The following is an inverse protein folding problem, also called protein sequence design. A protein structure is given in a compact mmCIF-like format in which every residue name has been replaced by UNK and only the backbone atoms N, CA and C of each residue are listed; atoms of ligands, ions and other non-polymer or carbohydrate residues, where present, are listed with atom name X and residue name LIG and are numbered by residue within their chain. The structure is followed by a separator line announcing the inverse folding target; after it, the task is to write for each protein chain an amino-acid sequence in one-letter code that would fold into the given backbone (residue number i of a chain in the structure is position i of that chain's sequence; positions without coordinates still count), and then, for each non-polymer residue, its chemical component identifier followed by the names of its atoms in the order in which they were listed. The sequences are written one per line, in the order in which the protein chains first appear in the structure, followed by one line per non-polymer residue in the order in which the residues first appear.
data_IF_594767068389
#
_entry.id   IF_594767068389
#
_cell.length_a   1.000
_cell.length_b   1.000
_cell.length_c   1.000
_cell.angle_alpha   90.00
_cell.angle_beta   90.00
_cell.angle_gamma   90.00
#
_symmetry.space_group_name_H-M   'P 1'
#
loop_
_entity.id
_entity.type
_entity.pdbx_description
1 polymer ?
#
# COMPACT_ATOMS: atom_id res chain seq x y z
N UNK A 1 -0.40 -3.73 17.64
CA UNK A 1 -1.53 -4.23 18.88
C UNK A 1 -2.45 -4.49 17.84
N UNK A 2 -3.33 -5.84 16.89
CA UNK A 2 -4.29 -5.94 16.26
C UNK A 2 -5.57 -5.20 17.21
N UNK A 3 -6.47 -4.45 16.50
CA UNK A 3 -7.28 -3.84 17.29
C UNK A 3 -8.43 -5.24 16.70
N UNK A 4 -8.83 -6.58 17.38
CA UNK A 4 -9.03 -7.12 17.35
C UNK A 4 -11.11 -6.49 17.42
N UNK A 5 -11.18 -5.25 17.53
CA UNK A 5 -12.40 -4.49 17.47
C UNK A 5 -13.09 -4.74 19.06
N UNK A 6 -12.23 -4.62 19.38
CA UNK A 6 -12.90 -4.86 21.19
C UNK A 6 -12.25 -3.66 21.64
N UNK A 7 -13.12 -2.72 22.74
CA UNK A 7 -12.67 -1.90 23.70
C UNK A 7 -11.45 -2.69 24.20
N UNK A 8 -10.30 -1.10 24.73
CA UNK A 8 -9.51 -1.45 25.38
C UNK A 8 -9.80 -2.04 26.58
N UNK A 9 -11.10 -2.26 27.33
CA UNK A 9 -11.69 -2.58 28.41
C UNK A 9 -12.59 -3.52 28.15
N UNK A 10 -12.42 -4.31 26.97
CA UNK A 10 -13.68 -5.77 26.46
C UNK A 10 -14.66 -5.49 26.14
N UNK A 11 -15.30 -4.05 25.82
CA UNK A 11 -16.35 -3.68 25.19
C UNK A 11 -16.76 -4.96 23.92
N UNK A 12 -17.90 -4.31 23.59
CA UNK A 12 -18.30 -4.87 22.00
C UNK A 12 -17.88 -3.23 21.44
N UNK A 13 -17.38 -3.58 20.64
CA UNK A 13 -16.81 -2.40 19.17
C UNK A 13 -18.17 -1.91 18.56
N UNK A 14 -18.52 -0.32 18.35
CA UNK A 14 -19.96 0.20 18.47
C UNK A 14 -19.67 0.24 17.05
N UNK A 15 -21.31 0.19 15.94
CA UNK A 15 -21.31 0.49 14.77
C UNK A 15 -20.81 1.86 14.63
N UNK A 16 -19.94 2.19 12.99
CA UNK A 16 -20.58 3.35 12.52
C UNK A 16 -21.31 3.76 12.41
N UNK A 17 -21.77 5.05 12.47
CA UNK A 17 -23.22 5.90 12.54
C UNK A 17 -22.90 7.19 11.38
N UNK A 18 -23.29 7.52 10.75
CA UNK A 18 -22.87 8.88 9.95
C UNK A 18 -24.19 9.18 9.44
N UNK A 19 -24.51 10.87 10.03
CA UNK A 19 -25.98 11.31 10.16
C UNK A 19 -25.27 12.60 9.03
N UNK A 20 -26.22 13.05 7.74
CA UNK A 20 -26.26 14.20 7.59
C UNK A 20 -27.12 15.04 7.53
N UNK A 21 -26.46 16.42 7.17
CA UNK A 21 -27.44 16.99 7.51
C UNK A 21 -27.90 17.64 8.73
N UNK A 22 -27.25 17.37 9.87
CA UNK A 22 -27.20 17.96 11.09
C UNK A 22 -27.05 19.26 11.56
N UNK A 23 -26.71 19.95 10.31
CA UNK A 23 -26.92 21.43 10.49
C UNK A 23 -27.84 22.35 10.38
N UNK A 24 -28.08 23.25 11.15
CA UNK A 24 -29.24 24.44 10.71
C UNK A 24 -29.43 24.77 9.35
N UNK A 25 -28.24 25.46 8.53
CA UNK A 25 -28.01 25.45 6.97
C UNK A 25 -28.25 23.95 6.18
N UNK A 26 -28.21 22.74 6.85
CA UNK A 26 -27.49 21.75 5.83
C UNK A 26 -26.03 21.31 5.81
N UNK A 27 -26.06 20.86 4.98
CA UNK A 27 -24.29 20.37 4.35
C UNK A 27 -23.59 19.66 5.71
N UNK A 28 -23.79 19.59 7.16
CA UNK A 28 -22.92 18.92 8.17
C UNK A 28 -22.91 17.54 8.00
N UNK A 29 -22.36 16.82 8.64
CA UNK A 29 -22.32 15.61 8.78
C UNK A 29 -22.05 15.00 10.46
N UNK A 30 -22.26 14.51 11.05
CA UNK A 30 -22.08 13.69 12.19
C UNK A 30 -21.71 12.63 12.23
N UNK A 31 -20.25 12.10 12.79
CA UNK A 31 -20.20 11.00 12.95
C UNK A 31 -19.81 10.12 14.47
N UNK A 32 -20.68 9.05 14.31
CA UNK A 32 -21.17 8.15 15.59
C UNK A 32 -20.04 7.09 15.81
N UNK A 33 -19.47 6.37 16.93
CA UNK A 33 -19.06 5.24 16.89
C UNK A 33 -17.67 5.46 16.24
N UNK A 34 -17.87 3.88 16.18
CA UNK A 34 -16.62 3.42 15.42
C UNK A 34 -16.24 3.75 14.17
N UNK A 35 -14.78 4.48 13.97
CA UNK A 35 -14.23 4.93 12.73
C UNK A 35 -14.30 3.48 11.53
N UNK A 36 -15.08 4.01 10.67
CA UNK A 36 -15.39 2.73 9.34
C UNK A 36 -13.93 1.89 8.64
N UNK A 37 -12.87 2.94 9.10
CA UNK A 37 -11.82 2.20 8.21
C UNK A 37 -10.72 2.04 9.21
N UNK A 38 -10.24 2.31 10.87
CA UNK A 38 -9.73 2.18 11.89
C UNK A 38 -9.88 1.48 12.51
N UNK A 39 -11.32 0.74 12.57
CA UNK A 39 -11.61 -0.61 13.69
C UNK A 39 -10.71 -2.02 13.50
N UNK A 40 -10.89 -2.14 12.68
CA UNK A 40 -10.01 -3.69 12.19
C UNK A 40 -9.15 -3.26 10.66
N UNK A 41 -7.54 -2.16 11.49
CA UNK A 41 -6.44 -2.12 10.74
C UNK A 41 -5.50 -2.52 11.30
N UNK A 42 -4.35 -3.14 10.95
CA UNK A 42 -3.13 -3.29 11.05
C UNK A 42 -2.31 -3.59 10.54
N UNK A 43 -1.27 -3.24 10.35
CA UNK A 43 0.22 -3.94 9.47
C UNK A 43 1.08 -3.89 10.48
N UNK A 44 1.32 -5.32 9.91
CA UNK A 44 3.07 -5.87 10.51
C UNK A 44 4.19 -6.36 9.40
N UNK A 45 5.07 -5.57 9.53
CA UNK A 45 6.35 -5.49 8.71
C UNK A 45 7.65 -5.67 9.37
N UNK A 46 8.19 -7.11 8.96
CA UNK A 46 9.37 -7.86 9.62
C UNK A 46 10.08 -7.46 8.52
N UNK A 47 11.64 -6.30 8.70
CA UNK A 47 12.22 -6.39 7.11
C UNK A 47 13.42 -6.99 8.18
N UNK A 48 14.69 -8.20 7.05
CA UNK A 48 15.54 -8.61 7.44
C UNK A 48 16.64 -7.67 6.28
N UNK A 49 17.53 -7.02 7.25
CA UNK A 49 18.40 -6.11 5.67
C UNK A 49 19.64 -6.46 6.49
N UNK A 50 20.32 -6.74 4.59
CA UNK A 50 22.06 -7.71 4.79
C UNK A 50 22.49 -6.49 3.60
N UNK A 51 23.77 -5.82 4.51
CA UNK A 51 24.82 -5.06 3.59
C UNK A 51 25.70 -5.15 3.63
N UNK A 52 26.48 -5.15 2.60
CA UNK A 52 28.21 -5.75 2.52
C UNK A 52 28.93 -4.56 1.78
N UNK A 53 29.83 -4.29 1.82
CA UNK A 53 30.55 -2.96 1.07
C UNK A 53 31.80 -3.48 1.12
N UNK A 54 32.69 -3.73 0.18
CA UNK A 54 34.04 -3.50 -0.36
C UNK A 54 34.62 -2.79 -0.89
N UNK A 55 35.76 -1.87 -0.27
CA UNK A 55 36.21 -0.56 -1.12
C UNK A 55 37.95 -1.24 -0.99
N UNK A 56 37.72 -0.29 -2.60
CA UNK A 56 39.11 -1.12 -2.97
C UNK A 56 40.15 0.36 -3.63
N UNK A 57 41.16 0.65 -2.55
CA UNK A 57 41.93 2.51 -3.48
C UNK A 57 43.09 1.62 -4.43
N UNK A 58 43.36 1.99 -5.00
CA UNK A 58 44.18 2.16 -6.07
C UNK A 58 44.80 3.06 -6.77
N UNK A 59 45.59 3.66 -6.41
CA UNK A 59 46.09 4.69 -7.10
C UNK A 59 45.18 6.02 -7.18
N UNK A 60 44.63 6.69 -8.59
CA UNK A 60 43.68 7.47 -8.35
C UNK A 60 41.94 7.06 -8.31
N UNK A 61 42.11 5.75 -8.02
CA UNK A 61 40.87 5.01 -8.33
C UNK A 61 40.28 4.73 -6.40
N UNK A 62 39.03 4.74 -6.00
CA UNK A 62 38.47 4.44 -5.12
C UNK A 62 37.35 3.89 -5.47
N UNK A 63 37.43 2.14 -5.60
CA UNK A 63 35.90 1.71 -6.07
C UNK A 63 35.61 0.64 -4.86
N UNK A 64 34.22 1.26 -4.94
CA UNK A 64 33.00 0.29 -3.63
C UNK A 64 32.37 -0.48 -4.87
N UNK A 65 32.58 -1.47 -3.79
CA UNK A 65 31.01 -2.55 -4.51
C UNK A 65 30.45 -3.57 -3.52
N UNK A 66 29.35 -3.18 -3.96
CA UNK A 66 28.85 -3.55 -2.45
C UNK A 66 27.26 -4.48 -2.74
N UNK A 67 26.72 -4.82 -1.62
CA UNK A 67 25.43 -5.26 -1.90
C UNK A 67 24.53 -4.98 -0.76
N UNK A 68 22.85 -4.38 -1.26
CA UNK A 68 21.91 -4.17 0.17
C UNK A 68 20.71 -4.95 -0.29
N UNK A 69 20.47 -5.62 0.37
CA UNK A 69 19.64 -6.81 0.49
C UNK A 69 18.24 -6.70 1.73
N UNK A 70 16.93 -6.32 0.98
CA UNK A 70 16.13 -6.28 2.11
C UNK A 70 15.38 -7.83 1.84
N UNK A 71 14.64 -8.30 2.80
CA UNK A 71 13.54 -9.47 3.12
C UNK A 71 12.85 -8.73 3.56
N UNK A 72 11.27 -9.02 3.15
CA UNK A 72 10.16 -8.72 3.53
C UNK A 72 9.17 -9.45 4.08
N UNK A 73 8.76 -9.44 5.55
CA UNK A 73 7.32 -10.30 5.46
C UNK A 73 6.37 -9.60 6.20
N UNK A 74 5.06 -9.16 5.39
CA UNK A 74 4.32 -8.73 5.34
C UNK A 74 2.78 -9.15 5.86
N UNK A 75 2.08 -8.56 6.93
CA UNK A 75 1.04 -9.13 7.43
C UNK A 75 -0.02 -7.67 7.38
N UNK A 76 -0.86 -7.83 6.80
CA UNK A 76 -2.02 -6.56 6.62
C UNK A 76 -3.55 -7.13 6.93
N UNK A 77 -3.57 -6.96 7.93
CA UNK A 77 -5.47 -6.97 8.33
C UNK A 77 -5.89 -5.63 8.01
N UNK A 78 -7.18 -5.40 6.88
CA UNK A 78 -7.69 -4.37 6.36
C UNK A 78 -9.27 -5.07 6.51
N UNK A 79 -10.23 -4.70 7.01
CA UNK A 79 -11.70 -4.48 6.61
C UNK A 79 -12.16 -3.31 7.23
N UNK A 80 -12.45 -2.85 6.08
CA UNK A 80 -13.21 -1.59 6.23
C UNK A 80 -14.71 -1.88 6.83
N UNK A 81 -15.83 -1.05 7.53
CA UNK A 81 -16.90 -1.61 8.12
C UNK A 81 -17.23 -2.85 8.49
N UNK A 82 -16.15 -3.11 9.33
CA UNK A 82 -16.24 -4.36 9.76
C UNK A 82 -16.90 -4.87 11.07
N UNK A 83 -17.48 -3.38 11.53
CA UNK A 83 -18.27 -3.45 12.80
C UNK A 83 -20.00 -2.99 11.78
N UNK A 84 -19.52 -2.68 11.24
CA UNK A 84 -21.57 -2.31 10.31
C UNK A 84 -21.19 -0.62 10.13
N UNK A 85 -21.55 -0.41 9.19
CA UNK A 85 -21.71 0.97 8.78
C UNK A 85 -23.18 1.97 8.31
N UNK A 86 -23.54 2.22 9.47
CA UNK A 86 -25.47 2.97 9.28
C UNK A 86 -24.80 4.39 8.25
N UNK A 87 -25.64 4.88 6.95
CA UNK A 87 -26.00 6.16 7.31
C UNK A 87 -27.25 6.65 7.24
N UNK A 88 -27.53 7.88 8.24
CA UNK A 88 -28.72 8.58 7.56
C UNK A 88 -28.61 10.04 7.15
N UNK A 89 -29.70 10.12 6.18
CA UNK A 89 -29.75 11.48 5.32
C UNK A 89 -30.56 12.42 6.58
N UNK A 90 -30.42 12.37 7.73
CA UNK A 90 -30.94 13.37 8.53
C UNK A 90 -30.76 13.31 9.92
N UNK A 91 -31.53 13.83 10.95
CA UNK A 91 -31.50 13.62 12.26
C UNK A 91 -33.11 12.64 12.26
N UNK A 92 -33.61 13.29 12.11
CA UNK A 92 -35.15 12.81 11.76
C UNK A 92 -35.02 11.07 11.49
N UNK A 93 -34.92 11.05 10.59
CA UNK A 93 -34.04 9.50 10.00
C UNK A 93 -33.94 8.51 11.19
N UNK A 94 -32.51 9.45 11.90
CA UNK A 94 -31.94 8.51 12.56
C UNK A 94 -32.85 8.01 14.39
N UNK A 95 -33.25 9.70 14.59
CA UNK A 95 -34.24 9.17 15.77
C UNK A 95 -35.47 8.07 15.46
N UNK A 96 -35.55 7.68 14.15
CA UNK A 96 -36.81 6.82 13.94
C UNK A 96 -36.40 5.66 13.38
N UNK A 97 -35.31 5.53 13.13
CA UNK A 97 -33.92 4.50 13.08
C UNK A 97 -34.40 3.68 11.46
N UNK A 98 -34.27 4.69 10.60
CA UNK A 98 -34.72 4.49 9.08
C UNK A 98 -32.95 5.02 8.46
N UNK A 99 -32.57 3.96 8.57
CA UNK A 99 -30.97 4.36 7.80
C UNK A 99 -31.20 3.96 6.05
N UNK A 100 -30.73 4.61 5.65
CA UNK A 100 -30.55 4.98 4.07
C UNK A 100 -29.45 4.15 3.41
N UNK A 101 -28.40 3.89 4.40
CA UNK A 101 -27.56 2.82 3.52
C UNK A 101 -26.74 2.02 4.34
N UNK A 102 -26.82 0.74 4.70
CA UNK A 102 -25.56 0.43 5.84
C UNK A 102 -24.67 -0.79 4.90
N UNK A 103 -23.61 -0.78 5.50
CA UNK A 103 -22.85 -1.35 4.83
C UNK A 103 -21.82 -2.36 5.85
N UNK A 104 -21.50 -3.64 5.57
CA UNK A 104 -20.91 -4.45 6.24
C UNK A 104 -19.63 -4.99 5.54
N UNK A 105 -18.40 -5.30 5.88
CA UNK A 105 -17.82 -6.42 5.45
C UNK A 105 -16.61 -7.24 6.12
N UNK A 106 -16.50 -8.28 5.50
CA UNK A 106 -16.24 -9.08 6.58
C UNK A 106 -15.26 -10.17 5.76
N UNK A 107 -14.24 -10.73 6.31
CA UNK A 107 -13.30 -12.41 5.52
C UNK A 107 -14.44 -13.32 6.29
N UNK A 108 -14.76 -14.50 4.79
CA UNK A 108 -15.00 -15.08 4.57
C UNK A 108 -14.70 -16.27 6.08
N UNK A 109 -15.28 -16.87 6.89
CA UNK A 109 -14.96 -17.39 7.71
C UNK A 109 -14.73 -19.06 6.95
N UNK A 110 -15.44 -19.49 6.61
CA UNK A 110 -15.22 -20.23 5.51
C UNK A 110 -14.07 -21.06 4.59
N UNK A 111 -13.59 -19.84 4.34
CA UNK A 111 -12.47 -19.99 3.40
C UNK A 111 -11.44 -19.19 4.62
N UNK A 112 -11.26 -18.22 5.42
CA UNK A 112 -10.35 -17.80 6.14
C UNK A 112 -10.37 -18.64 7.27
N UNK A 113 -11.08 -18.77 8.04
CA UNK A 113 -11.33 -19.61 9.69
C UNK A 113 -11.87 -17.87 10.58
N UNK A 114 -11.88 -17.38 9.69
CA UNK A 114 -12.22 -15.65 10.45
C UNK A 114 -12.98 -14.66 9.89
N UNK A 115 -14.02 -13.72 10.53
CA UNK A 115 -14.10 -12.96 10.12
C UNK A 115 -13.40 -11.33 10.20
N UNK A 116 -11.95 -11.33 10.70
CA UNK A 116 -11.16 -10.42 11.14
C UNK A 116 -10.16 -11.86 9.97
N UNK A 117 -9.75 -11.30 8.96
CA UNK A 117 -8.64 -11.72 8.09
C UNK A 117 -7.65 -10.73 7.78
N UNK A 118 -6.57 -10.70 7.48
CA UNK A 118 -5.29 -10.20 6.48
C UNK A 118 -4.80 -11.47 5.70
N UNK A 119 -4.35 -10.94 4.65
CA UNK A 119 -2.98 -11.36 3.86
C UNK A 119 -1.81 -11.51 4.66
N UNK A 120 -1.35 -12.65 3.82
CA UNK A 120 0.32 -12.55 4.22
C UNK A 120 1.29 -12.45 2.86
N UNK A 121 2.55 -11.79 2.85
CA UNK A 121 2.90 -11.79 1.64
C UNK A 121 4.45 -11.63 2.08
N UNK A 122 5.37 -12.22 1.17
CA UNK A 122 6.59 -12.28 1.05
C UNK A 122 7.38 -11.55 0.24
N UNK A 123 8.40 -10.45 0.40
CA UNK A 123 8.81 -10.00 -0.85
C UNK A 123 10.11 -9.87 -0.38
N UNK A 124 11.56 -9.63 -1.36
CA UNK A 124 12.61 -9.07 -1.24
C UNK A 124 13.12 -8.23 -2.44
N UNK A 125 14.07 -7.10 -2.04
CA UNK A 125 14.83 -6.25 -2.98
C UNK A 125 15.94 -6.66 -2.66
N UNK A 126 16.55 -7.26 -3.95
CA UNK A 126 18.06 -7.13 -3.91
C UNK A 126 18.84 -6.68 -4.67
N UNK A 127 19.75 -6.00 -3.98
CA UNK A 127 20.49 -4.99 -4.73
C UNK A 127 22.28 -5.24 -4.43
N UNK A 128 22.76 -5.00 -5.48
CA UNK A 128 24.10 -4.74 -6.19
C UNK A 128 24.42 -3.29 -6.75
N UNK A 129 25.67 -3.19 -6.28
CA UNK A 129 25.99 -1.78 -6.81
C UNK A 129 27.67 -1.81 -7.13
N UNK A 130 27.80 -1.31 -8.04
CA UNK A 130 29.64 -1.01 -8.15
C UNK A 130 29.83 0.40 -8.74
N UNK A 131 30.78 1.67 -7.88
CA UNK A 131 31.44 2.73 -8.06
C UNK A 131 32.28 2.89 -8.24
N UNK A 132 32.80 4.21 -8.89
CA UNK A 132 34.56 4.36 -8.73
C UNK A 132 34.63 5.79 -8.84
N UNK A 133 35.02 5.89 -7.76
CA UNK A 133 35.66 7.77 -7.53
C UNK A 133 36.89 8.01 -8.11
N UNK A 134 36.87 8.65 -8.98
CA UNK A 134 38.28 8.90 -9.99
C UNK A 134 38.79 9.97 -9.84
N UNK A 135 40.05 10.25 -8.88
CA UNK A 135 40.60 11.44 -8.81
C UNK A 135 41.62 12.40 -9.79
N UNK A 136 41.27 12.59 -11.00
CA UNK A 136 41.90 13.36 -12.13
C UNK A 136 42.86 14.56 -11.51
N UNK A 137 43.69 14.10 -11.35
CA UNK A 137 44.58 15.27 -10.13
C UNK A 137 44.18 15.53 -9.36
N UNK A 138 44.52 17.05 -8.73
CA UNK A 138 44.10 17.61 -7.48
C UNK A 138 42.86 18.43 -7.30
N UNK A 139 42.12 18.72 -8.69
CA UNK A 139 41.22 19.38 -9.04
C UNK A 139 39.97 18.76 -9.34
N UNK A 140 39.53 17.52 -9.92
CA UNK A 140 38.60 17.01 -10.54
C UNK A 140 38.76 15.53 -10.04
N UNK A 141 36.91 15.31 -9.35
CA UNK A 141 36.82 14.25 -9.05
C UNK A 141 35.92 13.79 -9.93
N UNK A 142 35.95 12.24 -10.73
CA UNK A 142 34.77 12.06 -11.34
C UNK A 142 33.96 10.91 -10.07
N UNK A 143 33.07 10.40 -10.28
CA UNK A 143 32.20 9.47 -9.61
C UNK A 143 31.05 8.89 -10.20
N UNK A 144 31.25 7.62 -11.09
CA UNK A 144 30.47 6.90 -11.59
C UNK A 144 29.96 5.39 -10.96
N UNK A 145 28.94 5.03 -11.39
CA UNK A 145 28.48 3.66 -10.54
C UNK A 145 26.91 3.11 -11.34
N UNK A 146 26.95 2.02 -11.25
CA UNK A 146 25.33 1.30 -11.08
C UNK A 146 25.08 0.30 -9.97
N UNK A 147 23.75 0.56 -9.90
CA UNK A 147 23.13 0.08 -8.92
C UNK A 147 22.21 -0.89 -10.06
N UNK A 148 22.47 -2.38 -9.56
CA UNK A 148 21.07 -3.39 -10.37
C UNK A 148 20.17 -3.31 -9.01
N UNK A 149 18.99 -3.48 -9.02
CA UNK A 149 17.69 -4.38 -8.12
C UNK A 149 16.65 -4.90 -9.10
N UNK A 150 16.87 -6.17 -7.65
CA UNK A 150 15.88 -7.33 -8.13
C UNK A 150 14.70 -7.16 -7.39
N UNK A 151 13.14 -7.24 -7.78
CA UNK A 151 12.64 -6.94 -6.63
C UNK A 151 11.53 -8.51 -7.03
N UNK A 152 11.64 -9.12 -6.17
CA UNK A 152 10.78 -10.07 -6.23
C UNK A 152 9.88 -10.55 -4.93
N UNK A 153 8.96 -10.93 -5.63
CA UNK A 153 7.80 -11.42 -4.68
C UNK A 153 7.40 -13.52 -4.57
N UNK A 154 7.20 -13.80 -3.69
CA UNK A 154 7.54 -15.19 -3.40
C UNK A 154 6.04 -15.51 -3.30
N UNK A 155 5.04 -15.00 -3.18
CA UNK A 155 3.77 -15.57 -2.99
C UNK A 155 2.58 -14.98 -4.22
N UNK A 156 1.60 -15.77 -4.38
CA UNK A 156 0.52 -14.89 -4.98
C UNK A 156 -0.59 -15.09 -4.19
N UNK A 157 -1.57 -14.20 -4.78
CA UNK A 157 -2.63 -13.88 -4.33
C UNK A 157 -3.29 -15.21 -4.64
N UNK A 158 -4.79 -15.83 -3.91
CA UNK A 158 -5.75 -16.64 -4.21
C UNK A 158 -6.10 -15.77 -5.77
N UNK A 159 -6.11 -17.17 -6.23
CA UNK A 159 -6.85 -16.73 -7.76
C UNK A 159 -8.62 -16.86 -7.74
N UNK A 160 -9.01 -16.15 -8.34
CA UNK A 160 -10.66 -15.95 -8.09
C UNK A 160 -11.02 -16.52 -9.98
N UNK A 161 -11.05 -17.83 -10.28
CA UNK A 161 -11.83 -18.61 -11.17
C UNK A 161 -12.95 -17.79 -11.79
N UNK A 162 -13.63 -18.13 -11.34
CA UNK A 162 -15.11 -16.79 -11.60
C UNK A 162 -14.96 -16.03 -12.20
N UNK A 163 -13.99 -14.88 -11.95
CA UNK A 163 -13.28 -13.17 -12.60
C UNK A 163 -12.86 -13.86 -13.68
N UNK A 164 -11.42 -14.82 -13.76
CA UNK A 164 -10.80 -14.77 -14.20
C UNK A 164 -11.37 -15.34 -15.83
N UNK A 165 -12.12 -16.24 -15.71
CA UNK A 165 -13.21 -16.93 -17.16
C UNK A 165 -14.23 -15.79 -17.50
N UNK A 166 -14.25 -14.77 -16.65
CA UNK A 166 -15.34 -13.87 -17.12
C UNK A 166 -14.89 -13.10 -18.47
N UNK A 167 -15.31 -12.51 -19.40
CA UNK A 167 -15.37 -11.81 -20.87
C UNK A 167 -14.49 -10.50 -20.14
N UNK A 168 -14.74 -9.78 -19.14
CA UNK A 168 -14.25 -9.10 -18.43
C UNK A 168 -12.45 -8.97 -18.72
N UNK A 169 -12.20 -10.25 -17.82
CA UNK A 169 -10.95 -10.92 -17.52
C UNK A 169 -9.87 -11.09 -18.50
N UNK A 170 -10.24 -11.47 -19.39
CA UNK A 170 -10.49 -12.76 -20.89
C UNK A 170 -9.99 -11.51 -21.58
N UNK A 171 -11.30 -9.87 -21.87
CA UNK A 171 -11.50 -9.66 -23.24
C UNK A 171 -9.80 -7.99 -22.62
N UNK A 172 -9.61 -8.01 -21.00
CA UNK A 172 -8.32 -6.83 -20.83
C UNK A 172 -7.18 -7.89 -20.44
N UNK A 173 -7.09 -8.77 -20.41
CA UNK A 173 -5.98 -9.79 -20.41
C UNK A 173 -5.45 -9.92 -18.56
N UNK A 174 -6.50 -9.77 -17.94
CA UNK A 174 -5.72 -9.53 -16.42
C UNK A 174 -6.64 -10.84 -15.44
N UNK A 175 -5.96 -10.72 -14.45
CA UNK A 175 -6.02 -12.00 -13.71
C UNK A 175 -6.09 -11.69 -12.09
N UNK A 176 -6.93 -12.70 -11.63
CA UNK A 176 -7.08 -12.10 -10.09
C UNK A 176 -5.74 -12.83 -9.51
N UNK A 177 -5.09 -12.94 -9.06
CA UNK A 177 -4.14 -14.00 -8.37
C UNK A 177 -2.68 -13.64 -9.04
N UNK A 178 -2.53 -12.66 -10.20
CA UNK A 178 -1.22 -12.84 -11.29
C UNK A 178 -0.39 -11.71 -10.06
N UNK A 179 0.76 -11.53 -10.32
CA UNK A 179 2.17 -10.35 -9.44
C UNK A 179 2.96 -10.02 -10.72
N UNK A 180 3.09 -8.95 -10.20
CA UNK A 180 4.40 -8.55 -11.10
C UNK A 180 5.60 -9.49 -11.45
N UNK A 181 5.95 -9.81 -12.58
CA UNK A 181 7.52 -10.36 -12.62
C UNK A 181 8.33 -9.34 -12.32
N UNK A 182 9.37 -10.40 -11.86
CA UNK A 182 10.46 -9.87 -11.17
C UNK A 182 11.51 -9.21 -12.58
N UNK A 183 11.85 -8.14 -12.48
CA UNK A 183 12.44 -7.70 -13.56
C UNK A 183 13.70 -6.73 -13.08
N UNK A 184 14.43 -6.83 -13.85
CA UNK A 184 16.24 -6.76 -13.71
C UNK A 184 16.35 -4.79 -13.81
N UNK A 185 16.11 -4.01 -12.96
CA UNK A 185 16.25 -2.11 -12.78
C UNK A 185 17.78 -2.48 -12.90
N UNK A 186 17.93 -1.16 -13.79
CA UNK A 186 19.95 -0.43 -13.70
C UNK A 186 19.43 1.30 -13.34
N UNK A 187 20.40 1.33 -12.58
CA UNK A 187 20.47 2.39 -12.04
C UNK A 187 21.74 2.90 -12.18
N UNK A 188 22.14 3.69 -13.41
CA UNK A 188 23.29 4.49 -13.62
C UNK A 188 23.50 5.72 -13.38
N UNK A 189 24.45 6.11 -12.65
CA UNK A 189 24.82 7.13 -11.89
C UNK A 189 26.56 7.66 -12.23
N UNK A 190 26.32 9.12 -12.70
CA UNK A 190 27.55 9.97 -12.73
C UNK A 190 27.64 11.26 -11.73
N UNK A 191 28.53 11.37 -11.39
CA UNK A 191 28.69 13.10 -11.08
C UNK A 191 30.26 13.42 -10.77
N UNK A 192 30.43 15.14 -11.39
CA UNK A 192 31.58 15.45 -11.01
C UNK A 192 31.83 16.70 -10.07
N UNK A 193 32.93 16.69 -9.67
CA UNK A 193 33.48 17.78 -8.64
C UNK A 193 34.80 18.84 -9.17
N UNK A 194 34.60 19.60 -9.73
CA UNK A 194 35.84 20.35 -10.23
C UNK A 194 35.99 21.60 -9.01
N UNK A 195 37.12 21.81 -8.51
CA UNK A 195 37.78 23.51 -7.81
C UNK A 195 38.71 23.77 -8.83
N UNK A 196 38.91 25.38 -8.30
CA UNK A 196 39.45 25.70 -8.79
C UNK A 196 40.06 27.22 -7.58
N UNK A 197 41.41 27.50 -7.29
CA UNK A 197 41.86 28.65 -6.77
C UNK A 197 42.19 29.47 -7.59
N UNK A 198 41.70 30.87 -7.21
CA UNK A 198 42.08 31.76 -8.04
C UNK A 198 42.89 33.38 -6.97
N UNK A 199 43.47 33.95 -7.50
CA UNK A 199 43.38 35.36 -6.50
C UNK A 199 42.41 35.68 -6.32
N UNK A 200 41.47 35.69 -6.56
CA UNK A 200 40.11 36.53 -6.15
C UNK A 200 38.89 35.50 -5.02
N UNK A 201 39.34 34.12 -5.40
CA UNK A 201 38.60 32.97 -4.40
C UNK A 201 38.92 31.89 -4.93
N UNK A 202 37.93 31.34 -4.42
CA UNK A 202 37.55 29.50 -4.97
C UNK A 202 36.50 29.54 -6.12
N UNK A 203 36.78 29.21 -6.79
CA UNK A 203 35.38 28.45 -7.45
C UNK A 203 35.45 26.74 -7.50
N UNK A 204 34.38 26.50 -7.18
CA UNK A 204 33.84 25.17 -6.97
C UNK A 204 33.11 24.75 -7.94
N UNK A 205 32.61 23.75 -8.80
CA UNK A 205 31.37 23.70 -9.22
C UNK A 205 31.20 21.86 -9.25
N UNK A 206 29.85 21.60 -8.97
CA UNK A 206 29.54 19.89 -8.92
C UNK A 206 28.26 19.62 -9.64
N UNK A 207 28.25 18.35 -10.15
CA UNK A 207 27.20 18.31 -10.91
C UNK A 207 27.11 16.54 -10.99
N UNK A 208 25.96 16.44 -11.57
CA UNK A 208 25.85 14.86 -11.56
C UNK A 208 24.62 14.65 -12.16
N UNK A 209 24.22 13.28 -13.00
CA UNK A 209 22.93 12.79 -13.09
C UNK A 209 22.94 10.98 -13.35
N UNK A 210 21.76 10.99 -12.98
CA UNK A 210 21.35 9.37 -12.92
C UNK A 210 20.07 8.83 -12.57
N UNK A 211 19.92 7.43 -12.88
CA UNK A 211 18.15 6.70 -12.69
C UNK A 211 18.35 6.54 -11.60
N UNK A 212 17.26 6.76 -10.88
CA UNK A 212 17.02 6.65 -9.25
C UNK A 212 15.84 5.76 -9.61
N UNK A 213 15.87 3.96 -8.87
CA UNK A 213 14.79 3.26 -8.66
C UNK A 213 14.21 3.53 -7.22
N UNK A 214 12.50 4.11 -7.05
CA UNK A 214 11.84 4.35 -6.06
C UNK A 214 11.33 2.71 -5.55
N UNK A 215 11.14 2.73 -4.56
CA UNK A 215 10.38 1.76 -3.81
C UNK A 215 8.67 1.26 -3.96
N UNK A 216 8.34 0.98 -4.17
CA UNK A 216 6.68 0.67 -4.14
C UNK A 216 5.72 0.65 -2.76
N UNK A 217 5.13 1.66 -2.08
CA UNK A 217 4.34 1.23 -1.05
C UNK A 217 4.05 -0.29 -1.26
N UNK A 218 4.09 -0.91 0.12
CA UNK A 218 3.55 -2.35 -0.26
C UNK A 218 2.50 -2.82 -0.08
N UNK A 219 1.76 -1.47 0.77
CA UNK A 219 0.46 -1.87 0.46
C UNK A 219 -0.61 -1.47 -0.28
N UNK A 220 -0.05 -0.97 -1.43
CA UNK A 220 -0.31 -1.17 -2.84
C UNK A 220 -0.79 -2.69 -3.36
N UNK A 221 0.73 -3.46 -2.99
CA UNK A 221 0.29 -4.68 -3.49
C UNK A 221 -0.43 -5.56 -2.94
N UNK A 222 -0.61 -5.02 -1.42
CA UNK A 222 -1.27 -6.01 -0.14
C UNK A 222 -2.39 -6.25 -0.83
N UNK A 223 -3.07 -4.82 -1.38
CA UNK A 223 -4.46 -4.58 -1.82
C UNK A 223 -4.65 -5.76 -2.99
N UNK A 224 -4.14 -6.27 -3.28
CA UNK A 224 -4.42 -7.48 -4.18
C UNK A 224 -4.48 -9.10 -4.21
N UNK A 225 -3.96 -9.06 -2.19
CA UNK A 225 -3.68 -10.03 -1.83
C UNK A 225 -5.01 -10.06 -0.80
N UNK A 226 -5.40 -8.49 -0.73
CA UNK A 226 -7.12 -8.59 0.27
C UNK A 226 -8.15 -8.79 -0.58
N UNK A 227 -8.25 -8.31 -1.52
CA UNK A 227 -9.21 -7.87 -2.42
C UNK A 227 -9.15 -9.03 -4.16
N UNK A 228 -9.42 -10.01 -3.61
CA UNK A 228 -9.44 -11.03 -4.60
C UNK A 228 -10.65 -11.54 -4.96
N UNK A 229 -11.71 -11.26 -4.11
CA UNK A 229 -13.21 -11.13 -3.93
C UNK A 229 -13.27 -13.27 -3.83
N UNK A 230 -12.86 -13.77 -3.07
CA UNK A 230 -12.49 -14.91 -2.60
C UNK A 230 -12.55 -15.18 -0.89
N UNK A 231 -11.45 -14.65 -0.35
CA UNK A 231 -11.31 -13.74 1.31
C UNK A 231 -12.13 -13.13 1.70
N UNK A 232 -12.66 -12.10 1.22
CA UNK A 232 -13.27 -10.56 1.86
C UNK A 232 -14.48 -10.79 0.95
N UNK A 233 -15.51 -10.23 1.36
CA UNK A 233 -16.61 -10.09 0.73
C UNK A 233 -16.94 -8.88 1.65
N UNK A 234 -18.37 -8.19 1.07
CA UNK A 234 -19.28 -7.08 1.33
C UNK A 234 -20.46 -7.23 1.50
N UNK A 235 -21.51 -6.74 2.42
CA UNK A 235 -22.74 -6.23 1.91
C UNK A 235 -22.95 -4.74 1.89
N UNK A 236 -23.92 -4.39 1.12
CA UNK A 236 -24.36 -2.79 1.18
C UNK A 236 -25.94 -2.89 0.65
N UNK A 237 -26.86 -2.68 1.98
CA UNK A 237 -28.46 -2.58 1.58
C UNK A 237 -28.25 -1.00 1.54
N UNK A 238 -29.76 -0.65 0.59
CA UNK A 238 -30.12 0.24 0.58
C UNK A 238 -31.26 0.57 0.94
N UNK A 239 -32.15 1.48 1.54
CA UNK A 239 -33.33 1.78 1.61
C UNK A 239 -34.02 0.94 0.83
N UNK A 240 -34.09 1.56 -0.54
CA UNK A 240 -34.45 1.42 -1.78
C UNK A 240 -34.44 -0.05 -2.36
N UNK A 241 -33.73 -0.80 -1.71
CA UNK A 241 -33.46 -2.13 -1.94
C UNK A 241 -33.89 -3.27 -1.22
N UNK A 242 -34.75 -2.27 -0.08
CA UNK A 242 -35.34 -3.33 0.85
C UNK A 242 -36.59 -3.03 1.11
N UNK A 243 -37.68 -2.38 0.76
CA UNK A 243 -38.20 -1.51 0.29
C UNK A 243 -38.78 -0.30 1.02
N UNK A 244 -37.70 0.48 1.44
CA UNK A 244 -37.44 1.18 2.25
C UNK A 244 -37.17 1.87 3.43
N UNK A 245 -36.90 -0.20 3.89
CA UNK A 245 -36.33 -0.56 5.50
C UNK A 245 -35.09 -1.31 5.41
N UNK A 246 -34.41 -0.78 5.97
CA UNK A 246 -32.99 -1.52 6.44
C UNK A 246 -33.34 -2.44 7.72
N UNK A 247 -32.89 -4.08 8.04
CA UNK A 247 -33.59 -4.37 8.94
C UNK A 247 -33.19 -4.69 10.19
N UNK A 248 -31.19 -3.75 9.71
CA UNK A 248 -30.93 -3.80 10.97
C UNK A 248 -30.60 -2.35 11.63
N UNK A 249 -31.04 -2.56 13.04
CA UNK A 249 -30.51 -1.36 13.63
C UNK A 249 -29.44 -0.66 14.05
N UNK A 250 -29.14 0.55 13.58
CA UNK A 250 -27.54 1.14 14.54
C UNK A 250 -28.35 0.61 16.28
N UNK A 251 -29.19 0.99 16.69
CA UNK A 251 -29.62 0.65 17.86
C UNK A 251 -29.33 -0.59 18.78
N UNK A 252 -28.95 -2.01 18.26
CA UNK A 252 -29.17 -2.97 18.85
C UNK A 252 -27.42 -3.19 18.26
N UNK A 253 -26.72 -2.72 18.84
CA UNK A 253 -25.44 -2.78 18.87
C UNK A 253 -24.61 -4.20 18.90
N UNK A 254 -25.54 -5.21 19.16
CA UNK A 254 -24.96 -6.84 19.14
C UNK A 254 -25.37 -7.29 18.15
N UNK A 255 -26.07 -7.14 16.81
CA UNK A 255 -25.90 -7.40 15.65
C UNK A 255 -25.01 -7.62 14.35
N UNK A 256 -23.69 -7.89 14.64
CA UNK A 256 -23.39 -8.16 13.45
C UNK A 256 -24.25 -9.02 12.02
N UNK A 257 -24.55 -8.57 10.80
CA UNK A 257 -24.74 -9.53 10.39
C UNK A 257 -24.73 -11.07 10.27
N UNK A 258 -25.23 -12.31 10.07
CA UNK A 258 -24.72 -13.77 10.00
C UNK A 258 -24.40 -13.83 8.56
N UNK A 259 -23.22 -14.42 8.31
CA UNK A 259 -23.16 -14.91 6.81
C UNK A 259 -23.43 -14.71 5.86
N UNK A 260 -24.67 -16.41 6.38
CA UNK A 260 -25.57 -16.61 5.72
C UNK A 260 -26.83 -15.73 5.53
N UNK A 261 -26.57 -14.31 5.47
CA UNK A 261 -28.25 -13.58 4.91
C UNK A 261 -27.84 -13.15 3.98
N UNK A 262 -26.31 -13.19 3.72
CA UNK A 262 -25.65 -12.23 2.34
C UNK A 262 -25.96 -12.62 1.24
N UNK A 263 -27.30 -12.84 0.40
CA UNK A 263 -27.16 -13.47 -0.77
C UNK A 263 -27.28 -11.92 -1.76
N UNK A 264 -26.57 -10.72 -1.23
CA UNK A 264 -27.02 -10.04 -2.25
C UNK A 264 -24.62 -9.30 -1.55
N UNK A 265 -23.74 -10.35 -1.42
CA UNK A 265 -22.92 -10.18 -1.70
C UNK A 265 -21.89 -9.09 -2.86
N UNK A 266 -21.33 -8.22 -2.48
CA UNK A 266 -20.26 -7.39 -3.10
C UNK A 266 -18.83 -7.56 -2.88
N UNK A 267 -17.95 -7.99 -3.45
CA UNK A 267 -16.71 -7.75 -3.42
C UNK A 267 -15.35 -6.96 -4.29
N UNK A 268 -14.47 -6.21 -3.53
CA UNK A 268 -13.72 -5.61 -4.75
C UNK A 268 -12.59 -6.41 -4.88
N UNK A 269 -12.53 -6.16 -6.21
CA UNK A 269 -11.66 -6.86 -6.86
C UNK A 269 -10.28 -6.30 -7.41
N UNK A 270 -8.84 -6.11 -6.85
CA UNK A 270 -8.16 -5.51 -7.50
C UNK A 270 -6.71 -6.65 -8.22
N UNK A 271 -6.45 -6.17 -9.43
CA UNK A 271 -5.53 -6.83 -10.56
C UNK A 271 -4.51 -6.04 -10.54
N UNK A 272 -3.83 -6.66 -10.94
CA UNK A 272 -1.83 -6.15 -11.30
C UNK A 272 -1.25 -6.70 -12.30
N UNK A 273 -1.21 -5.38 -13.11
CA UNK A 273 -0.13 -5.82 -14.66
C UNK A 273 0.90 -6.65 -14.40
N UNK A 274 0.81 -7.64 -14.33
CA UNK A 274 2.14 -8.83 -14.59
C UNK A 274 4.01 -8.02 -15.20
N UNK A 275 3.11 -7.35 -16.27
CA UNK A 275 4.65 -6.26 -16.34
C UNK A 275 4.73 -4.74 -15.66
N UNK A 276 3.86 -4.63 -14.18
CA UNK A 276 4.25 -3.84 -13.47
C UNK A 276 5.69 -3.72 -13.14
N UNK A 277 6.71 -2.28 -12.95
CA UNK A 277 7.26 -2.24 -13.03
C UNK A 277 7.65 -1.07 -11.77
N UNK A 278 8.63 -1.26 -10.96
CA UNK A 278 9.42 0.07 -9.88
C UNK A 278 9.71 1.61 -10.49
N UNK A 279 9.23 2.25 -10.36
CA UNK A 279 8.89 3.89 -10.58
C UNK A 279 10.64 3.95 -10.85
N UNK A 280 10.99 4.76 -11.55
CA UNK A 280 12.53 5.24 -12.30
C UNK A 280 12.18 6.14 -12.37
N UNK A 281 13.26 7.12 -11.80
CA UNK A 281 13.37 9.16 -12.31
C UNK A 281 14.98 9.27 -12.33
N UNK A 282 14.75 10.06 -13.91
CA UNK A 282 16.18 10.65 -13.92
C UNK A 282 16.04 11.88 -13.10
N UNK A 283 17.07 12.04 -12.67
CA UNK A 283 17.42 13.53 -11.68
C UNK A 283 19.26 13.93 -12.51
N UNK A 284 19.15 15.01 -12.72
CA UNK A 284 20.18 15.82 -12.95
C UNK A 284 20.40 17.58 -11.92
N UNK A 285 21.50 17.55 -11.68
CA UNK A 285 21.60 18.97 -11.10
C UNK A 285 23.24 19.52 -11.63
N UNK A 286 23.13 20.56 -11.18
CA UNK A 286 24.96 21.17 -11.92
C UNK A 286 24.63 22.86 -10.52
N UNK A 287 25.56 22.69 -9.92
CA UNK A 287 25.72 24.12 -9.00
C UNK A 287 27.08 24.47 -9.46
N UNK A 288 27.66 26.03 -8.81
CA UNK A 288 28.21 26.64 -9.27
C UNK A 288 28.23 27.20 -7.61
N UNK A 289 29.71 27.30 -7.04
CA UNK A 289 29.44 28.59 -5.78
C UNK A 289 31.63 29.63 -5.93
N UNK A 290 31.39 30.49 -5.25
CA UNK A 290 32.44 31.64 -5.38
C UNK A 290 32.56 31.66 -3.88
N UNK A 291 34.25 31.61 -3.49
CA UNK A 291 34.09 31.76 -1.71
C UNK A 291 35.02 32.54 -2.03
#
# INVERSE_FOLDING_TARGET
RVADGRDPDGGTALPSVIIKNTGTTGGVTTYIGTDRYAGTNALTQNVVTLTDDLIVDRGAHSITMGMHHELYNIHNIYVANAYGTYTYNSIDDFENDMAAVYEYNYSDPDVTGSTVWGPRFRAAELNFYLQDRWSLGRRLLLTYGVRVTLPLIFNTPTANESFNSSAIATGNGVRVGDVPQSQVLFSPRVGLSWYKQTAAGRIDIAGGAGIFTGRVPFVWIVNNYSNTGVEQKGLRLTGESQNGQITQSAADFTVTPSPTDLSNTKFMLNVMDRKFRYPQNLKANLSADFT
#
